data_IF_948889171863
#
_entry.id   IF_948889171863
#
_cell.length_a   1.000
_cell.length_b   1.000
_cell.length_c   1.000
_cell.angle_alpha   90.00
_cell.angle_beta   90.00
_cell.angle_gamma   90.00
#
_symmetry.space_group_name_H-M   'P 1'
#
loop_
_entity.id
_entity.type
_entity.pdbx_description
1 polymer ?
#
# COMPACT_ATOMS: atom_id res chain seq x y z
N UNK A 1 -2.96 -23.26 -16.50
CA UNK A 1 -3.17 -22.77 -15.28
C UNK A 1 -3.88 -22.10 -14.41
N UNK A 2 -4.24 -22.08 -13.37
CA UNK A 2 -5.17 -20.96 -12.65
C UNK A 2 -4.72 -19.99 -11.89
N UNK A 3 -4.38 -19.05 -12.20
CA UNK A 3 -4.33 -18.26 -10.99
C UNK A 3 -4.97 -17.61 -10.29
N UNK A 4 -4.37 -17.48 -8.55
CA UNK A 4 -5.73 -17.25 -7.64
C UNK A 4 -4.98 -16.17 -7.24
N UNK A 5 -5.47 -15.54 -5.53
CA UNK A 5 -5.21 -14.31 -5.25
C UNK A 5 -4.09 -14.26 -4.66
N UNK A 6 -3.07 -12.99 -5.37
CA UNK A 6 -2.13 -12.30 -5.47
C UNK A 6 -2.07 -11.30 -4.36
N UNK A 7 -1.29 -10.73 -3.29
CA UNK A 7 -1.26 -10.36 -2.06
C UNK A 7 0.09 -9.30 -2.22
N UNK A 8 -0.11 -7.90 -2.28
CA UNK A 8 0.65 -6.73 -2.22
C UNK A 8 0.73 -5.80 -1.67
N UNK A 9 1.58 -5.61 -0.93
CA UNK A 9 1.40 -4.45 0.21
C UNK A 9 1.60 -3.10 -0.90
N UNK A 10 1.46 -1.96 -0.11
CA UNK A 10 1.36 -0.59 -0.90
C UNK A 10 2.74 -0.11 -0.63
N UNK A 11 3.37 0.71 0.92
CA UNK A 11 4.41 1.37 0.75
C UNK A 11 5.79 0.35 1.04
N UNK A 12 6.64 1.00 -0.13
CA UNK A 12 8.08 -0.01 -0.10
C UNK A 12 7.84 -0.92 -1.68
N UNK A 13 6.33 -1.14 -1.82
CA UNK A 13 6.60 -2.24 -2.69
C UNK A 13 5.50 -1.88 -4.06
N UNK A 14 3.99 -1.59 -4.05
CA UNK A 14 3.35 -1.07 -4.85
C UNK A 14 3.94 0.56 -5.42
N UNK A 15 3.93 1.20 -3.90
CA UNK A 15 3.93 2.94 -4.17
C UNK A 15 5.77 2.99 -3.48
N UNK A 16 6.50 3.96 -3.94
CA UNK A 16 7.99 4.41 -3.62
C UNK A 16 7.82 5.87 -2.57
N UNK A 17 7.56 5.17 -1.61
CA UNK A 17 7.75 6.33 -0.16
C UNK A 17 8.85 6.89 0.05
N UNK A 18 10.04 7.34 -0.60
CA UNK A 18 11.41 7.27 -0.64
C UNK A 18 11.23 8.97 0.29
N UNK A 19 10.68 9.39 -0.58
CA UNK A 19 10.26 11.10 -0.11
C UNK A 19 9.90 11.45 1.18
N UNK A 20 9.55 11.10 2.11
CA UNK A 20 9.16 11.20 3.27
C UNK A 20 9.47 9.80 4.42
N UNK A 21 10.18 8.94 3.49
CA UNK A 21 10.46 7.72 4.90
C UNK A 21 11.70 8.57 5.77
N UNK A 22 12.37 9.38 5.53
CA UNK A 22 13.51 10.31 6.19
C UNK A 22 12.79 10.98 7.63
N UNK A 23 11.54 11.02 7.40
CA UNK A 23 10.58 11.50 8.23
C UNK A 23 10.52 10.43 9.71
N UNK A 24 11.13 9.30 9.59
CA UNK A 24 10.50 8.25 10.42
C UNK A 24 11.90 7.38 10.91
N UNK A 25 12.99 7.67 9.86
CA UNK A 25 13.93 6.87 9.66
C UNK A 25 15.26 7.56 10.43
N UNK A 26 16.30 6.76 11.24
CA UNK A 26 17.76 7.25 11.31
C UNK A 26 17.52 8.32 12.68
N UNK A 27 16.56 7.68 14.15
CA UNK A 27 16.48 8.42 15.08
C UNK A 27 15.01 9.47 14.64
N UNK A 28 14.52 9.70 13.41
CA UNK A 28 13.45 11.01 13.27
C UNK A 28 12.14 9.73 13.48
N UNK A 29 11.20 10.98 14.53
CA UNK A 29 10.05 10.34 14.40
C UNK A 29 8.83 11.18 14.14
N UNK A 30 8.78 11.92 13.14
CA UNK A 30 7.84 12.46 12.76
C UNK A 30 6.54 11.71 11.98
N UNK A 31 6.20 11.05 12.61
CA UNK A 31 4.37 10.26 12.24
C UNK A 31 3.72 11.25 11.71
N UNK A 32 3.57 12.46 12.63
CA UNK A 32 2.39 13.40 11.86
C UNK A 32 2.46 13.37 10.47
N UNK A 33 3.88 14.25 10.56
CA UNK A 33 3.77 14.66 8.53
C UNK A 33 4.07 13.41 8.21
N UNK A 34 4.71 12.30 8.42
CA UNK A 34 5.16 11.09 7.63
C UNK A 34 3.74 10.31 7.02
N UNK A 35 2.54 10.31 7.84
CA UNK A 35 1.46 10.16 8.13
C UNK A 35 0.30 10.76 7.49
N UNK A 36 0.55 12.07 7.17
CA UNK A 36 -0.25 13.11 6.65
C UNK A 36 -0.71 13.16 4.90
N UNK A 37 -1.65 13.08 4.63
CA UNK A 37 -2.21 12.31 3.14
C UNK A 37 -1.87 13.56 2.42
N UNK A 38 -1.62 14.94 2.74
CA UNK A 38 -1.25 15.66 1.51
C UNK A 38 0.58 15.40 0.96
N UNK A 39 1.48 14.66 2.45
CA UNK A 39 2.69 14.12 2.13
C UNK A 39 2.55 12.66 1.29
N UNK A 40 1.49 12.08 2.06
CA UNK A 40 1.34 10.59 1.06
C UNK A 40 0.96 10.95 -0.42
N UNK A 41 0.42 12.13 -0.98
CA UNK A 41 0.14 12.32 -2.53
C UNK A 41 1.23 12.28 -3.17
N UNK A 42 2.52 12.72 -2.37
CA UNK A 42 3.56 12.71 -2.97
C UNK A 42 4.25 11.45 -3.23
N UNK A 43 4.47 10.45 -3.27
CA UNK A 43 4.17 8.86 -3.34
C UNK A 43 3.93 8.85 -4.45
N UNK A 44 5.34 8.02 -5.60
CA UNK A 44 5.26 7.27 -7.14
C UNK A 44 4.86 5.98 -7.00
N UNK A 45 4.43 5.47 -8.23
CA UNK A 45 4.14 4.42 -8.21
C UNK A 45 5.42 3.53 -8.31
N UNK A 46 5.77 2.24 -8.01
CA UNK A 46 6.95 1.34 -7.99
C UNK A 46 6.99 1.04 -9.51
N UNK A 47 6.91 1.01 -10.18
CA UNK A 47 6.38 0.72 -11.84
C UNK A 47 6.72 -0.32 -12.31
N UNK A 48 8.08 -1.77 -12.03
CA UNK A 48 8.18 -2.86 -11.90
C UNK A 48 7.17 -3.59 -11.50
N UNK A 49 6.69 -3.66 -9.77
CA UNK A 49 6.28 -4.09 -9.30
C UNK A 49 4.67 -3.78 -9.71
N UNK A 50 4.21 -2.81 -10.11
CA UNK A 50 3.12 -2.36 -10.44
C UNK A 50 2.61 -2.86 -12.12
N UNK A 51 3.69 -3.03 -12.51
CA UNK A 51 3.70 -3.79 -14.15
C UNK A 51 3.62 -5.39 -13.82
N UNK A 52 4.25 -6.02 -12.97
CA UNK A 52 3.86 -7.57 -12.69
C UNK A 52 2.87 -7.27 -12.11
N UNK A 53 2.20 -6.57 -11.30
CA UNK A 53 0.66 -6.99 -10.67
C UNK A 53 -0.46 -6.73 -11.96
N UNK A 54 -0.33 -5.82 -12.78
CA UNK A 54 -0.95 -5.46 -13.78
C UNK A 54 -1.05 -6.35 -15.01
N UNK A 55 0.46 -7.34 -14.91
CA UNK A 55 0.19 -8.55 -16.32
C UNK A 55 -0.39 -9.90 -15.58
N UNK A 56 -0.57 -9.93 -13.85
CA UNK A 56 -0.95 -11.11 -13.56
C UNK A 56 -2.16 -11.29 -13.84
N UNK A 57 -2.62 -9.50 -13.42
CA UNK A 57 -4.21 -9.56 -13.24
C UNK A 57 -4.54 -9.59 -14.99
N UNK A 58 -4.23 -9.08 -16.18
CA UNK A 58 -4.79 -9.75 -17.36
C UNK A 58 -4.41 -11.29 -17.77
N UNK A 59 -3.42 -12.21 -16.45
CA UNK A 59 -3.51 -13.25 -16.57
C UNK A 59 -4.42 -14.06 -16.33
N UNK A 60 -5.42 -13.55 -15.07
CA UNK A 60 -6.54 -13.96 -14.54
C UNK A 60 -6.35 -14.13 -13.09
N UNK A 61 -5.48 -13.26 -12.47
CA UNK A 61 -5.51 -13.94 -10.85
C UNK A 61 -6.04 -12.63 -10.24
N UNK A 62 -6.29 -12.41 -8.88
CA UNK A 62 -7.17 -11.30 -8.36
C UNK A 62 -5.87 -10.51 -7.68
N UNK A 63 -6.21 -9.54 -7.55
CA UNK A 63 -5.17 -8.82 -7.24
C UNK A 63 -6.06 -8.32 -5.34
N UNK A 64 -4.85 -8.42 -4.45
CA UNK A 64 -5.52 -8.06 -3.22
C UNK A 64 -4.03 -7.40 -2.84
N UNK A 65 -4.94 -6.01 -2.50
CA UNK A 65 -3.67 -5.54 -1.04
C UNK A 65 -3.72 -5.09 0.09
N UNK A 66 -3.25 -5.53 0.61
CA UNK A 66 -3.10 -5.29 2.13
C UNK A 66 -1.84 -4.39 2.60
N UNK A 67 -2.08 -3.65 3.40
CA UNK A 67 -1.13 -2.57 4.00
C UNK A 67 -1.69 -1.86 5.43
N UNK A 68 -0.82 -1.58 6.24
CA UNK A 68 -0.57 -1.06 7.48
C UNK A 68 -0.73 0.52 7.67
N UNK A 69 -1.36 0.93 6.61
CA UNK A 69 -1.55 2.31 6.66
C UNK A 69 -3.75 2.25 7.26
N UNK A 70 -3.83 3.57 8.14
CA UNK A 70 -4.92 3.50 8.61
C UNK A 70 -6.07 3.29 7.52
N UNK A 71 -7.39 3.28 7.94
CA UNK A 71 -8.87 3.16 7.31
C UNK A 71 -8.76 4.59 6.79
N UNK A 72 -8.28 5.41 7.96
CA UNK A 72 -8.65 7.40 7.76
C UNK A 72 -7.47 7.24 6.34
N UNK A 73 -6.80 6.24 5.83
CA UNK A 73 -6.19 7.08 4.86
C UNK A 73 -6.33 6.17 3.59
N UNK A 74 -7.79 5.35 3.83
CA UNK A 74 -8.49 4.24 2.37
C UNK A 74 -8.31 5.32 1.00
N UNK A 75 -9.27 6.61 1.61
CA UNK A 75 -9.34 7.84 0.00
C UNK A 75 -7.86 7.69 -0.92
N UNK A 76 -7.24 8.19 -0.23
CA UNK A 76 -5.66 8.94 -0.50
C UNK A 76 -5.15 7.39 -1.05
N UNK A 77 -5.10 6.15 -0.66
CA UNK A 77 -4.69 5.17 -0.93
C UNK A 77 -5.30 4.43 -2.22
N UNK A 78 -6.36 4.48 -2.28
CA UNK A 78 -7.10 4.00 -3.17
C UNK A 78 -7.03 4.91 -4.52
N UNK A 79 -7.15 6.36 -4.28
CA UNK A 79 -6.68 7.21 -5.79
C UNK A 79 -5.72 6.70 -6.13
N UNK A 80 -4.62 6.33 -5.02
CA UNK A 80 -2.92 6.44 -5.39
C UNK A 80 -2.63 4.79 -6.43
N UNK A 81 -3.78 3.79 -5.88
CA UNK A 81 -3.55 2.82 -6.90
C UNK A 81 -4.47 3.06 -8.21
N UNK A 82 -5.56 3.64 -8.30
CA UNK A 82 -6.48 3.87 -9.74
C UNK A 82 -5.72 4.68 -10.34
N UNK A 83 -4.66 5.94 -9.97
CA UNK A 83 -3.64 6.48 -10.54
C UNK A 83 -2.53 5.66 -11.01
N UNK A 84 -2.45 4.92 -10.79
CA UNK A 84 -1.12 3.46 -11.32
C UNK A 84 -1.95 2.94 -11.74
N UNK A 85 -3.57 2.77 -12.09
CA UNK A 85 -4.35 1.59 -13.02
C UNK A 85 -3.96 0.08 -12.54
N UNK A 86 -4.06 0.15 -11.21
CA UNK A 86 -4.28 -1.32 -10.51
C UNK A 86 -5.31 -1.72 -10.46
N UNK A 87 -6.22 -2.45 -10.80
CA UNK A 87 -7.10 -3.24 -10.60
C UNK A 87 -7.25 -3.98 -9.51
N UNK A 88 -7.90 -4.06 -8.37
CA UNK A 88 -7.36 -4.86 -7.29
C UNK A 88 -9.06 -5.09 -6.92
N UNK A 89 -9.12 -6.10 -6.31
CA UNK A 89 -10.40 -6.82 -5.59
C UNK A 89 -10.46 -6.45 -4.13
N UNK A 90 -9.64 -6.17 -3.28
CA UNK A 90 -10.38 -5.79 -2.25
C UNK A 90 -8.70 -5.36 -1.64
N UNK A 91 -8.98 -4.36 -0.74
CA UNK A 91 -8.14 -3.46 0.22
C UNK A 91 -8.27 -3.57 1.68
N UNK A 92 -7.54 -4.19 2.27
CA UNK A 92 -7.78 -4.17 3.79
C UNK A 92 -6.60 -3.41 4.13
N UNK A 93 -6.58 -2.52 5.49
CA UNK A 93 -6.32 -1.30 5.97
C UNK A 93 -6.47 -1.27 7.06
N UNK A 94 -5.77 -0.90 7.95
CA UNK A 94 -5.79 -1.13 9.60
C UNK A 94 -6.25 -0.43 10.11
N UNK A 95 -6.94 -0.27 11.03
CA UNK A 95 -8.19 -0.13 11.95
C UNK A 95 -7.63 0.78 12.43
N UNK A 96 -8.23 2.46 12.36
CA UNK A 96 -7.33 3.19 13.19
C UNK A 96 -6.83 3.29 14.56
N UNK A 97 -7.63 2.43 15.84
CA UNK A 97 -7.56 2.16 16.57
C UNK A 97 -6.68 0.56 16.93
N UNK A 98 -6.10 0.09 15.98
CA UNK A 98 -4.90 -0.83 15.74
C UNK A 98 -4.14 -0.81 16.08
N UNK A 99 -3.13 -1.03 17.19
CA UNK A 99 -1.75 -0.82 17.29
C UNK A 99 -1.02 -1.59 17.12
N UNK A 100 -1.29 -3.32 16.45
CA UNK A 100 -0.60 -4.39 16.53
C UNK A 100 0.30 -3.95 15.48
N UNK A 101 1.66 -4.92 15.70
CA UNK A 101 2.90 -4.81 14.50
C UNK A 101 2.84 -5.30 13.45
N UNK A 102 3.07 -4.82 11.99
CA UNK A 102 2.46 -4.79 11.13
C UNK A 102 2.68 -6.35 10.73
N UNK A 103 3.15 -7.14 10.90
CA UNK A 103 3.21 -8.44 10.94
C UNK A 103 1.84 -9.34 11.63
N UNK A 104 1.69 -8.72 13.04
CA UNK A 104 0.08 -9.41 13.61
C UNK A 104 -0.93 -9.20 12.63
N UNK A 105 -1.16 -7.98 12.28
CA UNK A 105 -1.87 -7.34 11.41
C UNK A 105 -2.16 -7.98 10.07
N UNK A 106 -0.98 -8.49 9.51
CA UNK A 106 -1.37 -8.62 8.51
C UNK A 106 -1.29 -10.50 8.18
N UNK A 107 -1.06 -11.23 9.40
CA UNK A 107 -1.67 -12.26 9.54
C UNK A 107 -3.02 -12.62 9.79
N UNK A 108 -3.98 -11.82 9.70
CA UNK A 108 -5.30 -11.83 10.50
C UNK A 108 -6.46 -11.51 8.93
N UNK A 109 -5.27 -11.14 7.82
CA UNK A 109 -6.10 -10.88 6.68
C UNK A 109 -6.12 -11.78 5.49
#
# INVERSE_FOLDING_TARGET
MKLENLIFDVDGTLMDIEHRRHLVSDGNNDWKTFLDPEVMKGDTPNTIVVEIAQNLRDAGAEIVVVSARNERHREVTEQQLRDACIEFSHLFLRADEDFRSDDEFKKDV
#
